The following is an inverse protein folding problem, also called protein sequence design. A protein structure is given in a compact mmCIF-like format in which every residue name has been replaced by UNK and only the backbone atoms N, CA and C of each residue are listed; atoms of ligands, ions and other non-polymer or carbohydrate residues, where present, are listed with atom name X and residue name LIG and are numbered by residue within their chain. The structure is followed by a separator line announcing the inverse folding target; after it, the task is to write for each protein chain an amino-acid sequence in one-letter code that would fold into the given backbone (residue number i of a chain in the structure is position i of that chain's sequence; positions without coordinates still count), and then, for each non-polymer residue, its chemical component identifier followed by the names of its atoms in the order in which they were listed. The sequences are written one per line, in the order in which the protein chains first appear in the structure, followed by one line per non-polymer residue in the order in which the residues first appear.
data_IF_217965746965
#
_entry.id   IF_217965746965
#
_cell.length_a   1.000
_cell.length_b   1.000
_cell.length_c   1.000
_cell.angle_alpha   90.00
_cell.angle_beta   90.00
_cell.angle_gamma   90.00
#
_symmetry.space_group_name_H-M   'P 1'
#
loop_
_entity.id
_entity.type
_entity.pdbx_description
1 polymer ?
#
# COMPACT_ATOMS: atom_id res chain seq x y z
N UNK A 1 17.59 80.21 2.17
CA UNK A 1 17.71 79.62 2.19
C UNK A 1 17.69 78.31 2.61
N UNK A 2 17.26 77.10 1.99
CA UNK A 2 16.78 76.06 2.99
C UNK A 2 18.62 75.48 3.60
N UNK A 3 18.68 75.42 4.70
CA UNK A 3 20.07 74.37 5.51
C UNK A 3 20.26 73.69 5.26
N UNK A 4 21.45 72.95 4.09
CA UNK A 4 21.67 71.92 3.92
C UNK A 4 21.90 70.69 5.24
N UNK A 5 22.29 71.53 6.22
CA UNK A 5 23.01 70.63 7.55
C UNK A 5 21.44 70.50 8.46
N UNK A 6 20.56 71.02 8.33
CA UNK A 6 19.31 70.78 9.02
C UNK A 6 18.67 69.94 8.67
N UNK A 7 18.57 69.56 7.58
CA UNK A 7 18.18 68.75 6.04
C UNK A 7 19.01 67.00 6.56
N UNK A 8 20.08 67.10 6.66
CA UNK A 8 20.94 66.30 6.83
C UNK A 8 20.55 65.97 8.08
N UNK A 9 20.63 66.68 9.21
CA UNK A 9 20.24 65.53 10.33
C UNK A 9 19.01 65.58 10.95
N UNK A 10 17.88 65.70 10.46
CA UNK A 10 16.40 65.22 9.95
C UNK A 10 16.83 63.60 9.69
N UNK A 11 17.76 63.76 8.32
CA UNK A 11 17.64 62.86 7.61
C UNK A 11 18.35 61.37 8.31
N UNK A 12 19.25 62.28 8.75
CA UNK A 12 19.95 60.67 10.26
C UNK A 12 19.47 59.97 11.06
N UNK A 13 18.46 61.68 11.66
CA UNK A 13 17.37 61.30 12.70
C UNK A 13 16.09 60.17 12.48
N UNK A 14 15.69 60.34 10.83
CA UNK A 14 15.02 59.27 10.62
C UNK A 14 15.53 57.61 10.36
N UNK A 15 16.68 58.04 9.64
CA UNK A 15 17.49 56.65 9.71
C UNK A 15 17.83 55.93 10.96
N UNK A 16 18.41 56.77 11.87
CA UNK A 16 18.54 56.25 13.06
C UNK A 16 17.31 55.38 14.03
N UNK A 17 16.08 56.08 13.91
CA UNK A 17 14.80 55.55 14.32
C UNK A 17 14.39 55.07 13.71
N UNK A 18 14.33 54.28 12.05
CA UNK A 18 14.35 52.97 11.46
C UNK A 18 15.09 51.93 11.66
N UNK A 19 16.75 52.35 11.87
CA UNK A 19 17.03 50.98 12.15
C UNK A 19 16.67 50.46 13.72
N UNK A 20 16.51 51.11 14.66
CA UNK A 20 15.98 50.81 15.73
C UNK A 20 14.48 50.40 15.93
N UNK A 21 13.81 50.48 14.90
CA UNK A 21 12.76 49.65 14.64
C UNK A 21 12.87 48.75 14.21
N UNK A 22 13.55 48.37 13.00
CA UNK A 22 13.92 47.38 12.23
C UNK A 22 14.58 46.15 13.20
N UNK A 23 15.61 46.82 14.20
CA UNK A 23 16.34 45.84 15.30
C UNK A 23 15.23 44.89 16.45
N UNK A 24 13.99 45.97 16.98
CA UNK A 24 13.41 45.48 17.13
C UNK A 24 12.26 44.72 16.76
N UNK A 25 11.92 45.41 15.18
CA UNK A 25 10.80 44.08 14.67
C UNK A 25 11.90 42.63 14.56
N UNK A 26 13.13 42.56 14.12
CA UNK A 26 13.78 41.46 13.99
C UNK A 26 13.87 40.57 15.51
N UNK A 27 14.22 41.38 16.45
CA UNK A 27 14.20 40.41 17.56
C UNK A 27 12.78 40.22 18.17
N UNK A 28 11.49 40.84 18.24
CA UNK A 28 10.32 40.35 17.82
C UNK A 28 9.91 38.89 17.13
N UNK A 29 10.65 39.17 15.85
CA UNK A 29 10.34 37.61 15.11
C UNK A 29 11.40 36.98 15.49
N UNK A 30 12.03 36.67 15.90
CA UNK A 30 13.23 35.96 17.14
C UNK A 30 12.30 34.96 17.96
N UNK A 31 11.80 35.70 18.57
CA UNK A 31 10.90 35.38 20.18
C UNK A 31 10.06 34.83 19.17
N UNK A 32 8.93 35.31 18.44
CA UNK A 32 7.97 34.69 17.83
C UNK A 32 8.40 33.29 17.08
N UNK A 33 9.66 33.21 16.09
CA UNK A 33 10.20 31.71 15.91
C UNK A 33 10.51 31.38 16.58
N UNK A 34 11.09 31.25 18.30
CA UNK A 34 11.46 30.56 18.98
C UNK A 34 10.43 29.92 19.49
N UNK A 35 9.23 30.77 20.08
CA UNK A 35 7.88 30.31 20.44
C UNK A 35 7.11 29.10 19.55
N UNK A 36 7.85 29.17 18.37
CA UNK A 36 6.78 28.40 17.26
C UNK A 36 7.44 27.28 17.33
N UNK A 37 8.51 27.32 17.48
CA UNK A 37 9.27 26.10 17.35
C UNK A 37 9.50 25.17 18.29
N UNK A 38 9.42 25.70 19.97
CA UNK A 38 9.02 24.97 21.29
C UNK A 38 7.25 24.64 20.93
N UNK A 39 6.81 25.25 20.83
CA UNK A 39 5.12 24.55 20.39
C UNK A 39 5.03 23.62 19.59
N UNK A 40 5.63 23.13 18.39
CA UNK A 40 5.91 22.44 17.47
C UNK A 40 6.33 21.11 18.08
N UNK A 41 8.00 21.44 18.65
CA UNK A 41 8.53 20.11 19.24
C UNK A 41 7.63 19.58 20.65
N UNK A 42 6.80 20.40 21.45
CA UNK A 42 6.09 20.08 22.30
C UNK A 42 4.76 19.27 21.95
N UNK A 43 4.16 19.46 20.50
CA UNK A 43 3.43 18.86 19.26
C UNK A 43 4.09 17.69 19.01
N UNK A 44 5.28 17.32 18.96
CA UNK A 44 6.41 16.07 18.62
C UNK A 44 5.99 15.29 19.41
N UNK A 45 6.50 15.88 20.60
CA UNK A 45 6.83 15.17 22.04
C UNK A 45 5.60 14.63 22.96
N UNK A 46 4.48 15.17 22.28
CA UNK A 46 2.82 14.68 22.35
C UNK A 46 2.48 13.49 21.92
N UNK A 47 2.85 13.76 20.64
CA UNK A 47 2.56 12.82 19.27
C UNK A 47 3.30 11.19 19.86
N UNK A 48 4.41 11.52 19.82
CA UNK A 48 5.37 10.88 20.37
C UNK A 48 5.49 9.31 21.74
N UNK A 49 4.27 10.54 22.60
CA UNK A 49 4.26 9.98 23.28
C UNK A 49 2.48 9.03 22.99
N UNK A 50 1.71 9.90 22.37
CA UNK A 50 0.39 8.93 22.09
C UNK A 50 0.52 7.94 21.08
N UNK A 51 1.45 7.80 20.37
CA UNK A 51 2.14 6.87 19.64
C UNK A 51 3.03 5.78 20.28
N UNK A 52 2.75 5.86 21.70
CA UNK A 52 3.20 4.68 22.39
C UNK A 52 3.09 3.16 22.15
N UNK A 53 3.73 2.34 21.40
CA UNK A 53 3.75 1.27 20.96
C UNK A 53 3.00 0.62 22.31
N UNK A 54 2.79 0.63 23.52
CA UNK A 54 2.51 0.41 25.04
C UNK A 54 0.81 -0.21 24.56
N UNK A 55 0.11 1.07 24.45
CA UNK A 55 -1.84 1.39 24.37
C UNK A 55 -2.40 0.12 23.20
N UNK A 56 -1.61 -0.02 21.99
CA UNK A 56 -1.42 -1.08 20.49
C UNK A 56 -1.17 -2.36 21.03
N UNK A 57 0.06 -2.83 21.57
CA UNK A 57 0.42 -3.95 22.29
C UNK A 57 -0.67 -4.41 23.75
N UNK A 58 -1.72 -3.49 24.08
CA UNK A 58 -2.39 -3.44 25.32
C UNK A 58 -3.68 -4.40 24.72
N UNK A 59 -4.10 -3.49 23.91
CA UNK A 59 -5.28 -3.98 23.23
C UNK A 59 -4.82 -5.69 22.40
N UNK A 60 -4.00 -5.25 21.51
CA UNK A 60 -3.44 -6.52 20.67
C UNK A 60 -3.41 -7.87 21.86
N UNK A 61 -2.72 -7.38 23.19
CA UNK A 61 -2.91 -8.97 23.95
C UNK A 61 -4.17 -9.29 24.93
N UNK A 62 -5.19 -8.13 24.72
CA UNK A 62 -6.62 -8.55 25.17
C UNK A 62 -7.12 -9.26 24.21
N UNK A 63 -7.31 -8.99 23.14
CA UNK A 63 -8.27 -9.69 22.03
C UNK A 63 -7.47 -11.23 21.70
N UNK A 64 -6.54 -11.32 21.82
CA UNK A 64 -5.50 -13.41 21.49
C UNK A 64 -6.06 -14.48 22.59
N UNK A 65 -7.21 -14.02 23.88
CA UNK A 65 -7.84 -15.19 24.45
C UNK A 65 -9.25 -14.97 23.49
N UNK A 66 -9.61 -13.80 23.29
CA UNK A 66 -10.73 -14.18 22.28
C UNK A 66 -10.28 -14.83 21.15
N UNK A 67 -9.82 -14.49 20.32
CA UNK A 67 -9.38 -15.34 19.02
C UNK A 67 -9.04 -16.78 19.14
N UNK A 68 -8.50 -17.27 20.50
CA UNK A 68 -8.08 -18.62 20.59
C UNK A 68 -9.33 -19.32 21.00
N UNK A 69 -10.50 -18.74 21.48
CA UNK A 69 -11.79 -19.29 21.87
C UNK A 69 -12.93 -19.10 20.69
N UNK A 70 -12.81 -18.31 19.57
CA UNK A 70 -13.50 -18.88 18.25
C UNK A 70 -12.59 -19.51 17.68
N UNK A 71 -11.13 -19.82 17.76
CA UNK A 71 -11.01 -20.93 17.11
C UNK A 71 -11.05 -22.23 17.34
N UNK A 72 -11.22 -22.52 18.70
CA UNK A 72 -11.79 -23.86 18.90
C UNK A 72 -13.42 -24.02 18.79
N UNK A 73 -13.84 -23.04 18.61
CA UNK A 73 -15.34 -22.69 18.55
C UNK A 73 -15.72 -23.50 16.65
N UNK A 74 -14.58 -23.20 15.92
CA UNK A 74 -14.64 -22.80 14.76
C UNK A 74 -14.43 -24.52 14.47
N UNK A 75 -12.99 -25.09 15.08
CA UNK A 75 -12.68 -26.50 15.00
C UNK A 75 -13.93 -27.40 15.28
N UNK A 76 -14.40 -26.67 16.78
CA UNK A 76 -15.24 -28.23 17.09
C UNK A 76 -16.61 -27.77 15.75
N UNK A 77 -16.88 -27.01 15.58
CA UNK A 77 -18.18 -26.89 14.71
C UNK A 77 -17.47 -28.05 13.15
N UNK A 78 -16.47 -27.37 12.34
CA UNK A 78 -15.71 -28.13 11.18
C UNK A 78 -15.62 -29.85 11.67
N UNK A 79 -15.58 -30.11 12.91
CA UNK A 79 -15.31 -31.44 13.03
C UNK A 79 -16.37 -32.50 12.99
N UNK A 80 -17.37 -31.68 13.76
CA UNK A 80 -19.27 -31.83 13.24
C UNK A 80 -19.79 -32.03 12.16
N UNK A 81 -19.29 -31.43 11.17
CA UNK A 81 -19.93 -31.19 9.28
C UNK A 81 -18.54 -31.96 8.96
N UNK A 82 -17.63 -32.44 9.53
CA UNK A 82 -16.83 -33.60 8.80
C UNK A 82 -17.32 -34.15 8.89
N UNK A 83 -18.20 -35.10 9.95
CA UNK A 83 -18.98 -35.94 10.17
C UNK A 83 -20.25 -36.21 9.75
N UNK A 84 -21.00 -35.06 9.83
CA UNK A 84 -22.23 -35.75 8.62
C UNK A 84 -21.94 -35.81 7.28
N UNK A 85 -21.00 -34.86 6.61
CA UNK A 85 -20.38 -35.13 5.09
C UNK A 85 -19.91 -36.77 4.78
N UNK A 86 -19.33 -37.32 5.91
CA UNK A 86 -18.69 -38.61 5.72
C UNK A 86 -19.75 -39.54 5.39
N UNK A 87 -21.17 -39.23 6.09
CA UNK A 87 -22.09 -40.05 5.55
C UNK A 87 -22.77 -40.06 4.54
N UNK A 88 -22.57 -38.85 4.15
CA UNK A 88 -22.96 -38.28 2.43
C UNK A 88 -22.23 -38.91 1.51
N UNK A 89 -20.76 -39.47 1.65
CA UNK A 89 -20.17 -39.34 0.66
C UNK A 89 -19.77 -40.77 0.61
N UNK A 90 -20.64 -41.99 1.95
CA UNK A 90 -20.41 -43.82 1.52
C UNK A 90 -21.27 -43.98 0.50
N UNK A 91 -22.68 -43.02 0.58
CA UNK A 91 -23.75 -43.38 -0.69
C UNK A 91 -23.36 -42.71 -1.39
N UNK A 92 -22.39 -41.87 -1.97
CA UNK A 92 -22.27 -41.03 -3.91
C UNK A 92 -20.76 -42.00 -3.79
N UNK A 93 -20.22 -42.25 -3.35
CA UNK A 93 -18.81 -42.85 -4.12
C UNK A 93 -19.16 -44.59 -4.64
N UNK A 94 -20.58 -44.89 -5.20
CA UNK A 94 -21.07 -45.79 -5.92
C UNK A 94 -21.48 -45.58 -7.47
N UNK A 95 -21.19 -44.19 -7.58
CA UNK A 95 -22.08 -43.39 -8.95
C UNK A 95 -20.88 -42.81 -9.46
N UNK A 96 -19.58 -42.76 -9.37
CA UNK A 96 -18.51 -41.76 -10.26
C UNK A 96 -17.32 -42.55 -10.09
N UNK A 97 -17.47 -44.23 -10.82
CA UNK A 97 -16.22 -44.76 -11.58
C UNK A 97 -15.67 -44.06 -12.41
N UNK A 98 -16.23 -42.65 -13.00
CA UNK A 98 -16.44 -42.95 -14.72
C UNK A 98 -15.88 -40.97 -14.83
N UNK A 99 -14.89 -40.84 -14.22
CA UNK A 99 -13.90 -39.21 -14.72
C UNK A 99 -12.92 -39.18 -14.08
N UNK A 100 -11.91 -39.88 -14.57
CA UNK A 100 -10.14 -39.39 -14.25
C UNK A 100 -10.08 -38.80 -14.66
N UNK A 101 -8.66 -37.68 -14.45
CA UNK A 101 -7.90 -37.05 -14.89
C UNK A 101 -8.32 -35.68 -15.19
N UNK A 102 -7.75 -34.65 -14.49
CA UNK A 102 -6.92 -33.69 -15.04
C UNK A 102 -6.15 -32.60 -14.18
N UNK A 103 -4.60 -32.16 -14.82
CA UNK A 103 -4.14 -31.78 -13.71
C UNK A 103 -3.92 -30.19 -13.87
N UNK A 104 -3.57 -29.42 -12.60
CA UNK A 104 -4.23 -27.98 -12.22
C UNK A 104 -3.48 -27.20 -13.89
N UNK A 105 -4.30 -26.40 -13.98
CA UNK A 105 -4.16 -25.61 -15.27
C UNK A 105 -2.54 -24.61 -15.30
N UNK A 106 -2.13 -24.83 -16.68
CA UNK A 106 -0.74 -24.48 -16.48
C UNK A 106 -0.81 -22.81 -16.96
N UNK A 107 0.18 -22.01 -16.86
CA UNK A 107 -0.23 -20.60 -17.08
C UNK A 107 -0.35 -20.52 -18.53
N UNK A 108 -1.48 -19.87 -18.58
CA UNK A 108 -2.01 -19.80 -19.89
C UNK A 108 -3.63 -20.05 -20.48
N UNK A 109 -4.33 -20.30 -18.99
CA UNK A 109 -6.11 -20.55 -19.39
C UNK A 109 -6.74 -19.17 -20.19
N UNK A 110 -7.39 -19.69 -20.76
CA UNK A 110 -7.66 -18.22 -21.53
C UNK A 110 -8.64 -17.16 -20.52
N UNK A 111 -9.20 -15.91 -20.95
CA UNK A 111 -9.82 -14.96 -20.28
C UNK A 111 -11.09 -14.88 -19.95
N UNK A 112 -11.84 -15.55 -20.31
CA UNK A 112 -13.02 -15.78 -20.14
C UNK A 112 -14.24 -17.06 -18.93
N UNK A 113 -12.91 -17.29 -17.86
CA UNK A 113 -13.29 -17.82 -17.11
C UNK A 113 -12.27 -18.18 -15.90
N UNK A 114 -12.80 -16.22 -15.19
CA UNK A 114 -12.52 -15.43 -13.94
C UNK A 114 -13.68 -16.34 -12.78
N UNK A 115 -13.84 -17.27 -12.54
CA UNK A 115 -14.76 -18.35 -12.03
C UNK A 115 -13.85 -18.16 -10.40
N UNK A 116 -13.73 -19.11 -9.56
CA UNK A 116 -13.13 -18.94 -7.90
C UNK A 116 -12.03 -19.37 -8.44
N UNK A 117 -11.82 -20.10 -9.18
CA UNK A 117 -9.53 -20.65 -9.27
C UNK A 117 -8.94 -19.16 -9.61
N UNK A 118 -9.57 -18.32 -10.81
CA UNK A 118 -8.66 -16.95 -11.15
C UNK A 118 -8.51 -15.95 -10.01
N UNK A 119 -9.49 -16.02 -9.17
CA UNK A 119 -9.40 -15.09 -7.94
C UNK A 119 -7.74 -15.71 -7.07
N UNK A 120 -7.87 -17.01 -6.60
CA UNK A 120 -6.87 -17.46 -6.13
C UNK A 120 -5.38 -17.07 -6.96
N UNK A 121 -5.45 -17.45 -7.72
CA UNK A 121 -3.73 -17.15 -8.55
C UNK A 121 -3.50 -15.68 -8.13
N UNK A 122 -4.34 -14.98 -7.97
CA UNK A 122 -4.80 -13.30 -7.54
C UNK A 122 -3.94 -13.01 -5.98
N UNK A 123 -4.62 -13.90 -5.05
CA UNK A 123 -4.66 -13.55 -3.74
C UNK A 123 -3.02 -14.44 -3.25
N UNK A 124 -2.33 -15.09 -4.49
CA UNK A 124 -0.73 -15.66 -3.86
C UNK A 124 -0.05 -14.84 -3.97
N UNK A 125 0.92 -15.54 -2.98
CA UNK A 125 2.13 -14.69 -2.54
C UNK A 125 3.14 -14.27 -3.33
N UNK A 126 3.38 -15.71 -4.18
CA UNK A 126 4.32 -15.84 -5.21
C UNK A 126 4.07 -15.18 -6.06
N UNK A 127 3.17 -15.28 -6.32
CA UNK A 127 2.30 -14.39 -7.79
C UNK A 127 2.39 -13.09 -7.62
N UNK A 128 1.59 -11.96 -6.03
CA UNK A 128 2.32 -10.87 -5.96
C UNK A 128 4.07 -10.31 -6.22
N UNK A 129 4.70 -11.40 -5.21
CA UNK A 129 6.31 -11.28 -5.18
C UNK A 129 6.65 -11.46 -6.72
N UNK A 130 6.21 -11.50 -7.65
CA UNK A 130 7.30 -11.85 -8.99
C UNK A 130 6.74 -10.73 -9.43
N UNK A 131 5.55 -9.93 -9.17
CA UNK A 131 5.40 -8.50 -9.56
C UNK A 131 6.18 -7.45 -8.67
N UNK A 132 6.01 -7.30 -7.57
CA UNK A 132 7.34 -6.39 -6.86
C UNK A 132 8.98 -6.98 -6.96
N UNK A 133 9.32 -8.30 -7.79
CA UNK A 133 10.46 -8.13 -8.45
C UNK A 133 10.78 -7.48 -9.55
N UNK A 134 9.90 -7.60 -10.32
CA UNK A 134 10.10 -6.64 -11.97
C UNK A 134 9.98 -5.77 -11.74
N UNK A 135 9.18 -4.81 -10.37
CA UNK A 135 9.23 -3.35 -10.28
C UNK A 135 10.76 -3.09 -9.42
N UNK A 136 11.16 -3.66 -8.81
CA UNK A 136 12.57 -3.41 -8.64
C UNK A 136 13.69 -3.61 -9.66
N UNK A 137 13.52 -4.78 -10.41
CA UNK A 137 14.17 -4.57 -11.79
C UNK A 137 13.55 -3.26 -12.58
N UNK A 138 12.91 -3.07 -12.92
CA UNK A 138 12.64 -1.67 -13.52
C UNK A 138 13.06 -0.30 -13.06
N UNK A 139 12.91 -0.51 -11.24
CA UNK A 139 13.66 0.70 -10.44
C UNK A 139 15.17 1.11 -10.68
N UNK A 140 16.12 -0.83 -10.86
CA UNK A 140 17.20 -0.91 -10.97
C UNK A 140 17.29 -0.11 -12.22
N UNK A 141 16.80 0.11 -12.94
CA UNK A 141 17.08 -0.22 -14.84
C UNK A 141 17.56 -0.95 -15.23
N UNK A 142 17.08 -2.08 -15.04
CA UNK A 142 17.04 -3.58 -15.77
C UNK A 142 15.99 -3.64 -16.58
N UNK A 143 16.32 -4.21 -17.61
CA UNK A 143 15.40 -4.35 -19.02
C UNK A 143 14.76 -5.78 -18.48
N UNK A 144 13.21 -5.54 -18.61
CA UNK A 144 12.10 -6.76 -18.78
C UNK A 144 11.89 -6.76 -20.21
N UNK A 145 11.95 -8.64 -20.21
CA UNK A 145 11.47 -8.83 -21.34
C UNK A 145 10.35 -8.93 -21.82
N UNK A 146 9.82 -9.00 -23.02
CA UNK A 146 8.42 -9.31 -23.47
C UNK A 146 7.64 -10.13 -22.54
N UNK A 147 7.89 -10.94 -22.24
CA UNK A 147 7.15 -12.29 -21.56
C UNK A 147 6.69 -11.34 -20.27
N UNK A 148 8.09 -11.03 -19.55
CA UNK A 148 7.00 -9.76 -18.17
C UNK A 148 6.55 -8.80 -18.58
N UNK A 149 6.73 -8.59 -19.54
CA UNK A 149 5.28 -7.39 -19.98
C UNK A 149 3.95 -7.79 -20.05
N UNK A 150 4.47 -8.83 -20.80
CA UNK A 150 2.88 -9.77 -21.64
C UNK A 150 2.27 -10.40 -19.92
N UNK A 151 2.82 -10.31 -19.27
CA UNK A 151 2.26 -11.33 -17.65
C UNK A 151 2.12 -9.76 -16.82
N UNK A 152 2.52 -8.74 -16.94
CA UNK A 152 2.18 -7.95 -16.35
C UNK A 152 0.43 -7.30 -16.93
N UNK A 153 0.15 -7.16 -18.27
CA UNK A 153 -0.81 -6.91 -18.67
C UNK A 153 -2.04 -7.65 -18.71
N UNK A 154 -1.36 -9.04 -18.86
CA UNK A 154 -2.44 -10.39 -18.68
C UNK A 154 -2.97 -10.39 -17.03
N UNK A 155 -2.02 -9.64 -16.28
CA UNK A 155 -2.57 -9.63 -14.69
C UNK A 155 -3.14 -8.50 -14.60
N UNK A 156 -3.12 -7.18 -14.78
CA UNK A 156 -4.23 -6.03 -15.16
C UNK A 156 -5.48 -6.56 -15.49
N UNK A 157 -5.49 -6.73 -16.55
CA UNK A 157 -6.65 -7.39 -16.68
C UNK A 157 -7.54 -8.08 -15.83
N UNK A 158 -6.86 -9.47 -15.35
CA UNK A 158 -7.57 -10.55 -14.32
C UNK A 158 -7.98 -9.63 -13.01
N UNK A 159 -7.25 -8.35 -12.60
CA UNK A 159 -7.07 -7.75 -11.39
C UNK A 159 -8.54 -6.84 -11.67
N UNK A 160 -9.19 -6.53 -12.71
CA UNK A 160 -9.79 -5.46 -13.32
C UNK A 160 -10.97 -6.00 -13.38
N UNK A 161 -10.68 -7.30 -13.58
CA UNK A 161 -12.24 -8.25 -13.61
C UNK A 161 -12.92 -8.61 -12.28
N UNK A 162 -11.70 -9.15 -11.25
CA UNK A 162 -11.66 -9.39 -10.30
C UNK A 162 -12.54 -8.32 -9.23
N UNK A 163 -12.22 -7.15 -9.80
CA UNK A 163 -12.85 -5.98 -8.60
C UNK A 163 -14.56 -6.01 -8.86
N UNK A 164 -15.16 -6.65 -10.16
CA UNK A 164 -16.42 -6.65 -9.90
C UNK A 164 -17.34 -7.96 -9.19
N UNK A 165 -16.41 -8.44 -8.32
CA UNK A 165 -16.37 -9.49 -7.31
C UNK A 165 -15.84 -9.19 -5.76
N UNK A 166 -16.29 -7.95 -5.79
CA UNK A 166 -15.72 -7.37 -4.01
C UNK A 166 -16.02 -8.39 -3.08
N UNK A 167 -17.24 -8.55 -2.51
CA UNK A 167 -17.09 -9.60 -1.42
C UNK A 167 -16.33 -10.89 -1.96
N UNK A 168 -16.20 -11.58 -2.92
CA UNK A 168 -15.35 -12.80 -3.08
C UNK A 168 -13.77 -12.55 -2.22
N UNK A 169 -13.39 -11.14 -3.33
CA UNK A 169 -11.97 -10.67 -2.79
C UNK A 169 -12.07 -10.70 -1.44
N UNK A 170 -12.26 -9.90 -1.03
CA UNK A 170 -12.15 -9.89 0.49
C UNK A 170 -12.57 -10.98 1.40
N UNK A 171 -13.31 -11.77 0.93
CA UNK A 171 -13.17 -13.72 1.82
C UNK A 171 -12.26 -14.25 1.29
N UNK A 172 -11.37 -13.85 0.40
CA UNK A 172 -10.52 -14.81 -0.55
C UNK A 172 -8.53 -14.60 -0.45
N UNK A 173 -8.57 -12.92 -0.01
CA UNK A 173 -7.19 -12.16 0.48
C UNK A 173 -7.26 -11.52 1.88
N UNK A 174 -6.87 -12.66 2.84
CA UNK A 174 -6.98 -12.02 3.98
C UNK A 174 -5.80 -10.97 4.37
N UNK A 175 -4.51 -11.10 3.10
CA UNK A 175 -3.45 -10.56 3.50
C UNK A 175 -3.57 -9.22 2.39
N UNK A 176 -4.52 -8.91 1.59
CA UNK A 176 -4.74 -7.92 0.73
C UNK A 176 -3.62 -7.54 -0.63
N UNK A 177 -3.08 -9.04 -1.09
CA UNK A 177 -2.53 -9.11 -2.34
C UNK A 177 -3.29 -8.53 -3.04
N UNK A 178 -4.23 -8.63 -3.61
CA UNK A 178 -5.12 -8.40 -4.71
C UNK A 178 -4.90 -6.97 -5.32
N UNK A 179 -4.94 -6.20 -3.85
CA UNK A 179 -4.85 -4.49 -3.46
C UNK A 179 -3.23 -3.98 -3.79
N UNK A 180 -2.60 -4.79 -3.12
CA UNK A 180 -0.78 -4.53 -3.20
C UNK A 180 -0.37 -4.61 -4.60
N UNK A 181 -0.81 -5.49 -5.09
CA UNK A 181 -0.84 -5.96 -6.64
C UNK A 181 -1.04 -4.79 -7.73
N UNK A 182 -2.29 -4.28 -7.37
CA UNK A 182 -2.57 -3.15 -8.36
C UNK A 182 -1.59 -1.85 -8.04
N UNK A 183 -1.36 -1.79 -6.76
CA UNK A 183 -0.48 -0.75 -6.65
C UNK A 183 1.27 -0.97 -7.31
N UNK A 184 1.65 -2.07 -7.37
CA UNK A 184 2.53 -2.34 -7.80
C UNK A 184 2.64 -2.15 -9.69
N UNK A 185 1.38 -2.57 -9.63
CA UNK A 185 1.55 -2.59 -11.64
C UNK A 185 1.37 -1.03 -11.91
N UNK A 186 0.52 -0.37 -10.94
CA UNK A 186 0.53 1.36 -11.11
C UNK A 186 1.61 1.99 -11.16
N UNK A 187 2.45 1.23 -10.10
CA UNK A 187 3.96 2.50 -10.12
C UNK A 187 5.15 1.38 -11.43
N UNK A 188 5.02 0.48 -12.04
CA UNK A 188 5.72 0.22 -13.04
C UNK A 188 4.79 0.76 -14.08
N UNK A 189 3.28 0.78 -14.53
CA UNK A 189 2.93 1.76 -15.52
C UNK A 189 3.97 3.14 -15.40
N UNK A 190 3.67 3.79 -14.15
CA UNK A 190 4.17 5.13 -14.38
C UNK A 190 5.67 5.31 -14.30
N UNK A 191 6.67 3.99 -14.25
CA UNK A 191 8.23 3.85 -14.60
C UNK A 191 8.27 3.68 -16.19
N UNK A 192 7.13 3.20 -16.59
CA UNK A 192 7.09 3.50 -18.14
C UNK A 192 6.95 4.48 -18.77
N UNK A 193 5.84 5.60 -18.60
CA UNK A 193 5.37 7.02 -19.05
C UNK A 193 6.71 7.77 -18.65
N UNK A 194 7.44 7.50 -17.73
CA UNK A 194 8.64 8.39 -17.17
C UNK A 194 9.97 8.45 -17.83
N UNK A 195 10.15 7.73 -18.84
CA UNK A 195 11.26 7.26 -19.62
C UNK A 195 12.26 5.93 -19.31
N UNK A 196 11.36 5.25 -18.44
CA UNK A 196 12.35 4.07 -18.27
C UNK A 196 12.76 3.19 -19.60
N UNK A 197 13.61 2.68 -19.71
CA UNK A 197 15.10 2.02 -20.68
C UNK A 197 14.39 0.88 -21.70
N UNK A 198 13.50 1.55 -22.75
CA UNK A 198 13.41 1.25 -23.82
C UNK A 198 14.49 0.76 -24.30
N UNK A 199 14.68 -0.95 -25.06
CA UNK A 199 15.66 -0.73 -26.22
C UNK A 199 14.64 -0.63 -27.45
N UNK A 200 14.97 0.26 -28.42
CA UNK A 200 14.59 0.76 -29.90
C UNK A 200 14.30 -0.31 -30.60
N UNK A 201 14.23 -1.45 -30.49
CA UNK A 201 13.65 -2.54 -31.01
C UNK A 201 11.66 -3.13 -30.60
N UNK A 202 11.35 -3.12 -29.70
CA UNK A 202 10.28 -3.35 -29.59
C UNK A 202 9.16 -2.69 -29.54
N UNK A 203 8.41 -2.36 -30.80
CA UNK A 203 6.92 -1.88 -30.80
C UNK A 203 6.46 -2.78 -30.94
N UNK A 204 5.76 -2.76 -29.97
CA UNK A 204 3.90 -3.49 -30.34
C UNK A 204 3.62 -2.98 -31.29
#
# INVERSE_FOLDING_TARGET
MVNLTDKRKEWLEKLSELKKNKEKELKDFEEKKKKELKEAEEMLLASEKELSEEDILQELREQIPELKEIEKEASNKKKKTEQESLEEVVENERITDEAREQAGPAYGAPLEQLGATGIYELTDYNSYNDLRSTLEKIQNGEYISSSERENIYERQKRLEQATSNVDMVNDKDPFGYIERSKQVIQSISENFQSGGTYKSGDHI
#
